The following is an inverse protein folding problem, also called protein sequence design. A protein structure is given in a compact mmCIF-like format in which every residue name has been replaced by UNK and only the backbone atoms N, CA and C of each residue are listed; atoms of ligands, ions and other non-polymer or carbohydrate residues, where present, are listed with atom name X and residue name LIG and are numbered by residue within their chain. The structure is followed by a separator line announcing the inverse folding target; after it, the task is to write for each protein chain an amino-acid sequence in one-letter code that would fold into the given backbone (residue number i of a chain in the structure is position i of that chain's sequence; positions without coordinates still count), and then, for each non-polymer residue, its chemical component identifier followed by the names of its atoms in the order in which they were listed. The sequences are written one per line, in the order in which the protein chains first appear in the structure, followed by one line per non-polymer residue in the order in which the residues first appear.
data_IF_288902152555
#
_entry.id   IF_288902152555
#
_cell.length_a   1.000
_cell.length_b   1.000
_cell.length_c   1.000
_cell.angle_alpha   90.00
_cell.angle_beta   90.00
_cell.angle_gamma   90.00
#
_symmetry.space_group_name_H-M   'P 1'
#
loop_
_entity.id
_entity.type
_entity.pdbx_description
1 polymer ?
#
# COMPACT_ATOMS: atom_id res chain seq x y z
N UNK A 1 9.01 -24.64 23.10
CA UNK A 1 9.29 -24.66 21.95
C UNK A 1 8.21 -24.64 20.70
N UNK A 2 7.78 -25.91 20.18
CA UNK A 2 6.86 -26.00 19.39
C UNK A 2 5.52 -25.21 19.37
N UNK A 3 4.97 -25.89 20.61
CA UNK A 3 3.61 -25.04 21.12
C UNK A 3 3.64 -23.66 21.30
N UNK A 4 4.58 -22.96 21.37
CA UNK A 4 4.81 -21.43 21.32
C UNK A 4 5.18 -20.66 20.25
N UNK A 5 5.62 -21.49 18.94
CA UNK A 5 5.45 -21.07 17.69
C UNK A 5 3.94 -21.29 17.18
N UNK A 6 3.59 -22.60 17.66
CA UNK A 6 1.57 -22.87 17.05
C UNK A 6 0.98 -21.49 17.90
N UNK A 7 1.19 -20.95 18.86
CA UNK A 7 0.51 -20.07 19.72
C UNK A 7 0.98 -18.29 18.80
N UNK A 8 1.81 -17.98 18.33
CA UNK A 8 2.28 -17.34 17.51
C UNK A 8 1.71 -17.12 16.37
N UNK A 9 1.63 -18.22 15.33
CA UNK A 9 0.95 -18.16 14.38
C UNK A 9 -0.56 -18.30 14.49
N UNK A 10 -1.02 -18.59 14.87
CA UNK A 10 -2.41 -18.54 15.34
C UNK A 10 -2.65 -16.93 15.68
N UNK A 11 -1.93 -16.47 16.91
CA UNK A 11 -2.03 -15.00 17.16
C UNK A 11 -2.08 -13.98 15.44
N UNK A 12 -0.67 -13.90 15.18
CA UNK A 12 -0.44 -13.40 14.06
C UNK A 12 -1.82 -13.72 12.99
N UNK A 13 -1.89 -14.70 12.60
CA UNK A 13 -3.14 -14.98 11.33
C UNK A 13 -4.42 -14.51 11.83
N UNK A 14 -4.53 -14.63 13.23
CA UNK A 14 -5.96 -14.03 13.60
C UNK A 14 -6.04 -12.52 13.76
N UNK A 15 -5.30 -11.89 14.11
CA UNK A 15 -5.09 -10.40 14.29
C UNK A 15 -5.00 -9.53 13.12
N UNK A 16 -3.98 -10.23 11.82
CA UNK A 16 -4.23 -9.65 10.41
C UNK A 16 -5.94 -9.99 9.64
N UNK A 17 -6.15 -11.35 10.18
CA UNK A 17 -7.80 -11.69 9.82
C UNK A 17 -8.76 -10.82 10.17
N UNK A 18 -8.24 -10.08 11.35
CA UNK A 18 -9.40 -8.95 11.97
C UNK A 18 -9.14 -7.79 11.36
N UNK A 19 -7.84 -7.38 11.20
CA UNK A 19 -7.35 -6.05 10.19
C UNK A 19 -7.71 -5.92 9.44
N UNK A 20 -7.60 -7.30 8.54
CA UNK A 20 -7.90 -7.08 6.94
C UNK A 20 -9.38 -6.81 6.94
N UNK A 21 -10.48 -7.87 7.77
CA UNK A 21 -11.57 -7.60 7.86
C UNK A 21 -12.62 -6.07 8.31
N UNK A 22 -11.86 -5.59 8.54
CA UNK A 22 -12.55 -3.94 9.00
C UNK A 22 -12.26 -3.50 7.93
N UNK A 23 -11.13 -3.33 7.12
CA UNK A 23 -11.14 -2.55 6.14
C UNK A 23 -12.19 -2.32 5.25
N UNK A 24 -12.66 -0.59 5.09
CA UNK A 24 -13.77 -0.56 3.95
C UNK A 24 -13.65 -1.02 3.03
N UNK A 25 -14.64 -2.16 2.25
CA UNK A 25 -14.48 -2.54 0.77
C UNK A 25 -14.98 -1.35 -0.11
N UNK A 26 -15.34 -0.43 0.09
CA UNK A 26 -15.51 0.91 -0.54
C UNK A 26 -14.22 1.66 -1.03
N UNK A 27 -13.56 1.42 0.16
CA UNK A 27 -12.50 2.43 -0.06
C UNK A 27 -11.60 1.81 -0.67
N UNK A 28 -10.93 0.04 -1.18
CA UNK A 28 -10.27 -0.48 -1.74
C UNK A 28 -10.91 -0.78 -3.10
N UNK A 29 -11.78 -0.43 -3.57
CA UNK A 29 -12.90 -0.45 -4.71
C UNK A 29 -12.61 0.76 -5.48
N UNK A 30 -12.41 1.94 -4.85
CA UNK A 30 -12.30 3.43 -5.02
C UNK A 30 -10.23 3.26 -5.30
N UNK A 31 -9.80 2.70 -4.58
CA UNK A 31 -8.07 2.45 -4.61
C UNK A 31 -7.69 2.03 -6.52
N UNK A 32 -8.56 0.86 -6.46
CA UNK A 32 -8.26 -0.40 -7.42
C UNK A 32 -9.24 0.88 -8.39
N UNK A 33 -10.08 1.40 -8.67
CA UNK A 33 -10.35 2.46 -9.35
C UNK A 33 -9.47 3.51 -9.92
N UNK A 34 -8.86 4.11 -8.82
CA UNK A 34 -7.87 4.92 -9.16
C UNK A 34 -6.59 4.70 -9.84
N UNK A 35 -5.89 3.27 -9.62
CA UNK A 35 -4.82 2.96 -10.23
C UNK A 35 -5.46 2.39 -11.95
N UNK A 36 -6.70 1.99 -11.96
CA UNK A 36 -6.76 1.91 -13.30
C UNK A 36 -7.22 3.18 -14.09
N UNK A 37 -6.96 4.56 -13.97
CA UNK A 37 -6.84 5.48 -14.58
C UNK A 37 -5.39 6.10 -14.21
N UNK A 38 -4.47 5.63 -13.87
CA UNK A 38 -3.61 6.57 -13.17
C UNK A 38 -2.52 5.93 -14.55
N UNK A 39 -1.65 7.21 -14.56
CA UNK A 39 -0.39 6.92 -17.01
C UNK A 39 0.90 6.41 -15.41
N UNK A 40 0.39 6.62 -14.27
CA UNK A 40 1.91 6.23 -13.57
C UNK A 40 1.70 6.36 -11.99
N UNK A 41 2.30 5.27 -11.34
CA UNK A 41 1.90 5.25 -9.92
C UNK A 41 3.37 5.12 -8.85
N UNK A 42 3.46 6.32 -8.02
CA UNK A 42 4.77 6.55 -7.35
C UNK A 42 4.28 6.06 -5.91
N UNK A 43 5.05 5.01 -5.46
CA UNK A 43 4.96 4.89 -4.49
C UNK A 43 6.03 5.14 -2.80
N UNK A 44 5.21 5.23 -1.97
CA UNK A 44 6.51 6.02 -0.72
C UNK A 44 5.80 5.85 0.11
N UNK A 45 7.01 5.59 1.19
CA UNK A 45 6.72 5.12 2.40
C UNK A 45 8.20 4.79 3.80
N UNK A 46 8.32 5.00 4.60
CA UNK A 46 9.75 4.40 5.21
C UNK A 46 10.09 3.70 6.54
N UNK A 47 11.07 3.07 5.90
CA UNK A 47 10.92 1.81 6.77
C UNK A 47 10.46 0.32 6.25
N UNK A 48 9.72 -0.01 6.94
CA UNK A 48 8.93 -1.25 7.02
C UNK A 48 7.89 -0.72 5.92
N UNK A 49 7.11 0.00 6.12
CA UNK A 49 6.02 0.68 5.21
C UNK A 49 6.65 0.83 3.85
N UNK A 50 7.81 1.35 3.25
CA UNK A 50 8.70 1.56 2.31
C UNK A 50 8.97 0.21 1.61
N UNK A 51 9.23 -1.11 2.18
CA UNK A 51 9.50 -1.90 1.39
C UNK A 51 8.01 -2.48 1.28
N UNK A 52 6.51 -2.52 2.28
CA UNK A 52 5.66 -2.81 1.39
C UNK A 52 5.45 -2.77 0.07
N UNK A 53 5.63 -0.70 0.56
CA UNK A 53 5.48 0.15 -0.64
C UNK A 53 6.20 -0.39 -1.90
N UNK A 54 6.90 -0.74 -1.66
CA UNK A 54 8.06 -0.85 -2.85
C UNK A 54 7.85 -2.42 -3.71
N UNK A 55 7.39 -3.30 -2.81
CA UNK A 55 6.97 -4.61 -3.44
C UNK A 55 5.60 -5.02 -4.07
N UNK A 56 4.84 -3.63 -3.47
CA UNK A 56 3.47 -3.30 -4.18
C UNK A 56 3.80 -2.87 -5.86
N UNK A 57 4.84 -2.02 -5.77
CA UNK A 57 5.36 -1.34 -7.46
C UNK A 57 5.97 -1.91 -8.09
N UNK A 58 6.61 -3.33 -7.42
CA UNK A 58 7.35 -4.46 -8.51
C UNK A 58 5.92 -5.49 -8.75
N UNK A 59 5.14 -5.25 -7.65
CA UNK A 59 3.87 -6.28 -8.58
C UNK A 59 2.84 -5.56 -9.60
N UNK A 60 3.26 -4.25 -9.26
CA UNK A 60 1.89 -3.42 -10.51
C UNK A 60 3.10 -3.02 -11.78
N UNK A 61 4.64 -3.35 -11.82
CA UNK A 61 5.02 -3.70 -12.91
C UNK A 61 4.71 -4.88 -13.58
N UNK A 62 4.67 -6.16 -12.57
CA UNK A 62 4.28 -7.11 -13.57
C UNK A 62 3.15 -7.21 -13.89
N UNK A 63 1.99 -6.65 -13.50
CA UNK A 63 0.97 -6.31 -14.39
C UNK A 63 0.39 -5.36 -15.21
N UNK A 64 1.99 -4.95 -15.59
CA UNK A 64 1.75 -3.89 -16.83
C UNK A 64 1.84 -2.54 -16.61
N UNK A 65 1.82 -2.00 -15.48
CA UNK A 65 1.70 -0.22 -14.78
C UNK A 65 3.08 0.18 -14.70
N UNK A 66 3.19 1.45 -15.36
CA UNK A 66 4.39 1.98 -15.30
C UNK A 66 4.75 2.35 -13.80
N UNK A 67 5.18 2.01 -12.68
CA UNK A 67 5.29 1.86 -11.18
C UNK A 67 6.80 2.26 -10.74
N UNK A 68 6.70 3.84 -9.90
CA UNK A 68 8.24 3.76 -9.64
C UNK A 68 8.17 4.11 -7.97
N UNK A 69 9.68 3.71 -7.26
CA UNK A 69 9.36 3.97 -5.66
C UNK A 69 9.96 5.49 -5.87
N UNK A 70 9.47 5.75 -4.36
CA UNK A 70 10.28 7.08 -4.41
C UNK A 70 11.20 7.50 -3.86
N UNK A 71 12.42 8.18 -4.41
CA UNK A 71 13.72 8.02 -4.08
C UNK A 71 14.75 6.78 -4.86
N UNK A 72 14.08 6.55 -5.86
CA UNK A 72 14.35 5.54 -7.45
C UNK A 72 15.47 6.27 -8.30
N UNK A 73 16.60 6.67 -8.42
CA UNK A 73 17.22 7.49 -9.28
C UNK A 73 16.80 7.71 -11.03
N UNK A 74 15.97 7.08 -11.38
CA UNK A 74 15.16 6.37 -12.60
C UNK A 74 13.76 6.81 -12.24
N UNK A 75 13.37 7.49 -11.26
CA UNK A 75 12.26 8.08 -11.03
C UNK A 75 11.91 9.18 -11.87
N UNK A 76 10.81 9.38 -12.90
CA UNK A 76 10.62 10.84 -13.66
C UNK A 76 9.42 11.56 -12.65
N UNK A 77 9.50 12.55 -13.55
CA UNK A 77 9.06 13.79 -12.68
C UNK A 77 7.75 13.54 -12.47
N UNK A 78 6.74 13.45 -11.44
CA UNK A 78 5.25 12.96 -10.99
C UNK A 78 4.45 14.34 -11.60
N UNK A 79 3.53 14.01 -12.25
CA UNK A 79 2.27 15.31 -12.42
C UNK A 79 0.69 14.70 -12.35
N UNK A 80 0.38 15.45 -13.03
CA UNK A 80 -1.37 15.70 -12.37
C UNK A 80 -2.07 14.22 -13.39
N UNK A 81 -0.98 13.47 -13.89
CA UNK A 81 -2.12 12.26 -14.51
C UNK A 81 -1.58 10.83 -13.59
N UNK A 82 -0.90 11.43 -13.20
CA UNK A 82 -0.70 10.31 -12.27
C UNK A 82 -0.83 9.54 -10.77
N UNK A 83 -0.58 8.71 -9.84
CA UNK A 83 -1.06 8.22 -8.47
C UNK A 83 0.10 8.28 -7.74
N UNK A 84 -0.02 8.97 -6.51
CA UNK A 84 0.95 8.79 -5.73
C UNK A 84 0.49 8.25 -4.01
N UNK A 85 1.12 7.04 -4.31
CA UNK A 85 0.68 6.32 -2.69
C UNK A 85 1.17 6.61 -1.72
N UNK A 86 1.56 6.74 -0.54
CA UNK A 86 1.92 6.96 0.75
C UNK A 86 1.11 6.03 1.68
N UNK A 87 2.13 5.72 2.20
CA UNK A 87 2.26 4.34 2.74
C UNK A 87 2.89 4.67 4.34
N UNK A 88 2.43 5.12 5.71
CA UNK A 88 2.61 5.09 6.94
C UNK A 88 1.08 4.84 7.95
N UNK A 89 1.82 4.23 8.82
CA UNK A 89 0.50 4.08 10.19
C UNK A 89 -0.05 5.26 10.46
N UNK A 90 1.84 6.03 10.94
CA UNK A 90 1.26 7.34 11.98
C UNK A 90 0.67 8.71 10.86
N UNK A 91 0.39 8.49 9.94
CA UNK A 91 0.42 9.52 8.86
C UNK A 91 0.90 10.58 9.09
N UNK A 92 2.19 11.00 9.59
CA UNK A 92 3.19 11.77 10.35
C UNK A 92 4.31 11.81 9.98
N UNK A 93 4.94 10.90 9.04
CA UNK A 93 6.35 10.61 8.64
C UNK A 93 6.81 11.45 7.72
N UNK A 94 7.20 12.56 8.60
CA UNK A 94 7.77 14.01 8.15
C UNK A 94 8.04 13.70 6.04
N UNK A 95 9.17 12.79 5.84
CA UNK A 95 9.68 12.53 4.64
C UNK A 95 8.25 12.35 4.00
N UNK A 96 7.15 11.30 4.09
CA UNK A 96 6.32 11.27 3.23
C UNK A 96 5.81 12.01 3.40
N UNK A 97 5.08 12.50 4.42
CA UNK A 97 4.07 14.51 4.38
C UNK A 97 4.32 14.81 3.23
N UNK A 98 6.23 15.64 2.96
CA UNK A 98 6.34 16.55 2.18
C UNK A 98 6.75 15.79 0.71
N UNK A 99 6.95 14.72 0.50
CA UNK A 99 6.94 13.95 -0.79
C UNK A 99 5.09 13.85 -1.13
N UNK A 100 4.43 13.80 -0.41
CA UNK A 100 3.40 13.72 -0.69
C UNK A 100 2.60 15.05 -0.93
N UNK A 101 3.01 16.32 -0.12
CA UNK A 101 2.61 17.84 -0.84
C UNK A 101 3.15 18.23 -2.03
N UNK A 102 4.30 17.52 -2.33
CA UNK A 102 5.21 17.92 -3.34
C UNK A 102 4.47 17.00 -4.67
N UNK A 103 4.21 15.63 -4.51
CA UNK A 103 3.24 15.64 -5.46
C UNK A 103 1.83 15.77 -5.60
N UNK A 104 1.34 16.45 -4.80
CA UNK A 104 -0.15 17.04 -4.76
C UNK A 104 0.08 18.15 -5.27
N UNK A 105 1.05 19.22 -5.06
CA UNK A 105 1.45 20.27 -5.96
C UNK A 105 1.81 20.20 -7.08
N UNK A 106 2.13 18.80 -7.59
CA UNK A 106 2.59 18.71 -9.39
C UNK A 106 0.86 18.66 -10.04
N UNK A 107 0.10 18.09 -9.20
CA UNK A 107 -1.14 17.67 -9.68
C UNK A 107 -1.39 16.42 -8.96
N UNK A 108 -0.31 15.43 -9.00
CA UNK A 108 -1.18 14.05 -8.73
C UNK A 108 -2.30 13.82 -7.70
N UNK A 109 -2.68 12.87 -8.06
CA UNK A 109 -3.90 11.75 -6.81
C UNK A 109 -3.15 11.49 -5.88
N UNK A 110 -3.35 12.11 -4.88
CA UNK A 110 -2.63 11.51 -3.50
C UNK A 110 -3.69 10.37 -2.76
N UNK A 111 -3.09 8.92 -2.90
CA UNK A 111 -3.59 8.40 -1.88
C UNK A 111 -2.93 7.47 -0.84
N UNK A 112 -3.62 7.80 0.35
CA UNK A 112 -2.72 7.51 1.56
C UNK A 112 -3.30 5.95 2.33
N UNK A 113 -2.64 4.95 2.72
CA UNK A 113 -3.08 4.10 3.43
C UNK A 113 -2.67 4.49 5.20
N UNK A 114 -3.30 4.16 5.98
CA UNK A 114 -2.95 5.02 7.17
C UNK A 114 -3.61 4.33 8.39
N UNK A 115 -3.27 4.50 9.51
CA UNK A 115 -4.02 3.96 10.69
C UNK A 115 -4.64 5.25 11.28
N UNK A 116 -4.61 6.42 11.08
CA UNK A 116 -5.38 7.77 11.01
C UNK A 116 -6.09 7.73 10.46
N UNK A 117 -7.37 8.54 10.81
CA UNK A 117 -8.78 9.21 10.90
C UNK A 117 -8.45 10.63 10.08
N UNK A 118 -7.70 11.16 10.29
CA UNK A 118 -7.46 13.14 10.41
C UNK A 118 -5.94 13.08 10.37
N UNK A 119 -5.08 14.19 10.08
CA UNK A 119 -3.99 14.66 10.02
C UNK A 119 -2.98 15.31 8.67
N UNK A 120 -2.26 15.80 8.62
CA UNK A 120 -1.18 16.42 7.85
C UNK A 120 -1.64 15.81 6.14
N UNK A 121 -1.25 14.36 5.94
CA UNK A 121 -1.23 12.96 5.31
C UNK A 121 -2.62 12.86 5.00
N UNK A 122 -3.72 13.12 5.63
CA UNK A 122 -4.72 12.79 5.44
C UNK A 122 -5.86 13.91 4.67
N UNK A 123 -5.59 14.75 5.19
CA UNK A 123 -5.90 16.21 4.33
C UNK A 123 -5.31 16.67 3.37
N UNK A 124 -4.04 16.00 2.68
CA UNK A 124 -3.31 16.06 1.24
C UNK A 124 -4.46 15.01 0.55
N UNK A 125 -4.83 14.07 0.68
CA UNK A 125 -5.32 12.89 0.14
C UNK A 125 -6.97 13.12 -0.12
N UNK A 126 -6.76 12.78 -1.59
CA UNK A 126 -7.80 12.80 -2.26
C UNK A 126 -8.91 11.23 -1.74
N UNK A 127 -8.16 10.27 -1.69
CA UNK A 127 -8.49 8.81 -1.42
C UNK A 127 -7.15 8.23 0.11
N UNK A 128 -8.03 8.16 1.30
CA UNK A 128 -7.61 7.41 2.63
C UNK A 128 -8.70 6.02 2.38
N UNK A 129 -7.04 5.09 2.76
CA UNK A 129 -7.64 3.53 3.07
C UNK A 129 -7.27 3.66 4.86
N UNK A 130 -8.37 3.84 5.58
CA UNK A 130 -7.87 3.67 6.86
C UNK A 130 -7.56 2.25 7.06
N UNK A 131 -6.47 1.71 7.30
CA UNK A 131 -5.82 0.80 7.99
C UNK A 131 -6.26 0.29 9.37
N UNK A 132 -7.45 -0.35 10.21
CA UNK A 132 -7.54 -0.14 11.39
C UNK A 132 -6.83 -1.46 12.37
N UNK A 133 -5.40 -1.27 12.33
CA UNK A 133 -4.65 -2.52 13.27
C UNK A 133 -4.76 -1.96 14.73
N UNK A 134 -5.06 -0.91 15.20
CA UNK A 134 -5.56 -0.21 16.52
C UNK A 134 -6.65 -0.19 17.15
N UNK A 135 -7.14 -0.44 18.29
CA UNK A 135 -8.22 0.30 19.23
C UNK A 135 -8.34 1.43 19.15
N UNK A 136 -9.76 2.02 18.85
CA UNK A 136 -11.26 1.20 19.31
C UNK A 136 -11.37 0.61 17.57
N UNK A 137 -10.97 0.57 16.62
CA UNK A 137 -11.15 0.47 15.39
C UNK A 137 -11.03 -1.34 14.66
N UNK A 138 -9.62 -0.97 15.77
CA UNK A 138 -8.97 -2.32 15.02
C UNK A 138 -8.67 -3.24 16.58
N UNK A 139 -7.93 -4.68 16.13
CA UNK A 139 -7.47 -5.49 17.11
C UNK A 139 -6.41 -4.88 17.94
N UNK A 140 -6.34 -5.24 19.44
CA UNK A 140 -5.16 -5.07 20.55
C UNK A 140 -4.24 -5.83 19.75
N UNK A 141 -2.83 -5.77 19.38
CA UNK A 141 -1.60 -6.06 18.71
C UNK A 141 -1.51 -6.52 20.13
N UNK A 142 -1.03 -8.09 20.02
CA UNK A 142 0.78 -8.31 20.47
C UNK A 142 1.67 -8.22 20.19
N UNK A 143 1.91 -8.09 18.34
CA UNK A 143 2.98 -7.68 17.73
C UNK A 143 3.42 -6.52 17.69
N UNK A 144 4.62 -6.10 17.81
CA UNK A 144 5.59 -4.94 18.18
C UNK A 144 5.27 -3.94 17.20
N UNK A 145 5.33 -3.16 17.61
CA UNK A 145 5.20 -1.36 16.66
C UNK A 145 4.45 -1.56 15.24
N UNK A 146 4.78 -1.35 14.43
CA UNK A 146 3.47 -1.56 13.23
C UNK A 146 3.33 -2.52 12.19
N UNK A 147 3.55 -3.89 13.03
CA UNK A 147 4.21 -4.86 12.38
C UNK A 147 2.76 -5.34 11.56
N UNK A 148 1.54 -5.35 12.46
CA UNK A 148 -0.05 -5.98 12.14
C UNK A 148 -0.65 -4.91 10.70
N UNK A 149 0.00 -3.28 10.86
CA UNK A 149 -0.35 -2.19 9.94
C UNK A 149 0.58 -2.86 8.76
N UNK A 150 1.40 -3.30 8.48
CA UNK A 150 2.72 -3.62 7.30
C UNK A 150 2.08 -5.05 6.51
N UNK A 151 1.57 -5.82 7.78
CA UNK A 151 1.39 -7.43 7.12
C UNK A 151 -0.68 -7.19 6.94
N UNK A 152 -1.06 -5.82 7.23
CA UNK A 152 -2.64 -5.94 6.57
C UNK A 152 -2.05 -5.14 5.51
N UNK A 153 -1.47 -4.10 5.17
CA UNK A 153 -0.99 -3.45 3.88
C UNK A 153 -0.69 -4.20 2.73
N UNK A 154 0.09 -5.44 2.75
CA UNK A 154 0.90 -6.46 2.57
C UNK A 154 -0.74 -7.23 1.31
N UNK A 155 -1.11 -7.67 2.55
CA UNK A 155 -2.39 -8.41 1.99
C UNK A 155 -3.44 -7.56 1.56
N UNK A 156 -3.90 -6.28 1.41
CA UNK A 156 -5.08 -5.26 0.55
C UNK A 156 -4.07 -5.09 -0.69
N UNK A 157 -2.73 -4.97 -0.68
CA UNK A 157 -1.66 -4.13 -2.27
C UNK A 157 -1.65 -6.09 -2.42
N UNK A 158 -1.74 -6.73 -1.87
CA UNK A 158 -2.11 -8.51 -2.91
C UNK A 158 -3.39 -8.44 -3.30
N UNK A 159 -4.66 -8.26 -2.58
CA UNK A 159 -6.01 -8.12 -3.05
C UNK A 159 -5.84 -7.31 -3.64
N UNK A 160 -5.50 -6.25 -4.08
CA UNK A 160 -5.87 -5.18 -5.37
C UNK A 160 -5.05 -6.18 -6.58
N UNK A 161 -3.97 -6.29 -6.15
CA UNK A 161 -2.78 -6.57 -7.73
C UNK A 161 -3.81 -7.43 -7.96
N UNK A 162 -4.49 -8.85 -7.39
CA UNK A 162 -5.56 -9.84 -7.93
C UNK A 162 -6.50 -9.49 -8.82
N UNK A 163 -7.28 -8.16 -8.36
CA UNK A 163 -8.29 -7.59 -8.71
C UNK A 163 -8.36 -6.72 -10.16
N UNK A 164 -6.63 -6.20 -9.88
CA UNK A 164 -6.45 -5.80 -11.31
C UNK A 164 -5.87 -6.54 -12.57
N UNK A 165 -5.07 -7.69 -12.21
CA UNK A 165 -5.00 -9.14 -13.07
C UNK A 165 -6.10 -9.30 -13.61
N UNK A 166 -7.26 -9.68 -12.75
CA UNK A 166 -8.47 -10.19 -13.17
C UNK A 166 -9.20 -9.01 -14.12
N UNK A 167 -9.12 -7.91 -14.07
CA UNK A 167 -9.75 -6.95 -14.58
C UNK A 167 -9.03 -6.71 -15.89
N UNK A 168 -8.05 -6.61 -15.69
CA UNK A 168 -6.82 -6.16 -17.01
C UNK A 168 -7.25 -7.25 -17.93
N UNK A 169 -7.10 -8.54 -17.35
CA UNK A 169 -7.65 -10.05 -18.24
C UNK A 169 -5.36 -10.63 -18.79
N UNK A 170 -5.05 -10.08 -17.46
CA UNK A 170 -3.59 -10.17 -17.50
C UNK A 170 -3.72 -11.78 -17.22
N UNK A 171 -2.76 -12.36 -17.98
CA UNK A 171 -1.79 -13.96 -17.47
C UNK A 171 -1.02 -14.05 -16.91
N UNK A 172 -0.82 -15.36 -16.46
CA UNK A 172 0.42 -15.92 -15.21
C UNK A 172 1.62 -15.52 -16.52
N UNK A 173 1.22 -15.85 -17.76
CA UNK A 173 2.82 -15.93 -18.88
C UNK A 173 2.85 -14.31 -19.02
N UNK A 174 2.37 -13.57 -18.68
CA UNK A 174 2.51 -12.26 -19.88
C UNK A 174 3.20 -11.21 -18.12
N UNK A 175 2.90 -12.07 -17.08
CA UNK A 175 3.30 -11.25 -15.73
C UNK A 175 4.88 -11.58 -15.26
N UNK A 176 5.00 -13.09 -16.22
CA UNK A 176 6.29 -14.01 -15.85
C UNK A 176 6.87 -13.04 -16.92
N UNK A 177 6.77 -13.15 -17.86
CA UNK A 177 7.52 -12.44 -18.86
C UNK A 177 7.93 -11.23 -18.86
N UNK A 178 7.60 -10.74 -17.61
CA UNK A 178 7.73 -8.56 -16.96
C UNK A 178 8.40 -9.00 -15.77
N UNK A 179 8.80 -10.33 -15.27
CA UNK A 179 9.89 -10.80 -14.17
C UNK A 179 10.95 -10.82 -14.43
N UNK A 180 12.12 -9.70 -13.41
CA UNK A 180 13.03 -9.64 -13.62
C UNK A 180 13.94 -11.24 -14.52
N UNK A 181 14.73 -11.06 -15.46
CA UNK A 181 15.89 -12.01 -16.39
C UNK A 181 17.32 -11.93 -15.43
N UNK A 182 17.59 -11.32 -14.81
CA UNK A 182 18.98 -11.17 -14.06
C UNK A 182 19.04 -11.30 -13.03
N UNK A 183 18.10 -12.20 -12.57
CA UNK A 183 18.60 -13.02 -11.17
C UNK A 183 19.58 -14.22 -11.15
#
# INVERSE_FOLDING_TARGET
MPAEVGRWLRTVLAEVQLATSAVAAGDVARFDEALLRARRVYVAGQGRSGLVARAFAQRLMHIGFESYAVGDIISPAVGAADVFIAVTASGRTETTVSQAANAKAAGATIVTLTEMESGDLVDLSELRLLVPTRPPRGPESEQHATTLFCQTVQILFDVVCAMLQQQLHQTDAELSARHSNLE
#
